data_IF_572889049172
#
_entry.id   IF_572889049172
#
_cell.length_a   1.000
_cell.length_b   1.000
_cell.length_c   1.000
_cell.angle_alpha   90.00
_cell.angle_beta   90.00
_cell.angle_gamma   90.00
#
_symmetry.space_group_name_H-M   'P 1'
#
loop_
_entity.id
_entity.type
_entity.pdbx_description
1 polymer ?
#
# COMPACT_ATOMS: atom_id res chain seq x y z
N UNK A 1 9.44 -16.85 8.09
CA UNK A 1 8.85 -15.61 7.92
C UNK A 1 7.36 -15.67 7.85
N UNK A 2 7.00 -14.74 8.49
CA UNK A 2 5.55 -14.39 8.44
C UNK A 2 5.30 -12.56 7.41
N UNK A 3 4.48 -12.89 6.37
CA UNK A 3 4.41 -11.62 5.13
C UNK A 3 2.78 -11.69 5.65
N UNK A 4 2.56 -10.08 5.31
CA UNK A 4 1.18 -9.36 5.34
C UNK A 4 1.43 -8.65 4.12
N UNK A 5 0.82 -9.53 2.83
CA UNK A 5 0.00 -8.51 1.86
C UNK A 5 -0.68 -7.60 2.04
N UNK A 6 -0.54 -6.77 1.79
CA UNK A 6 -1.44 -5.55 2.48
C UNK A 6 -2.77 -5.54 2.28
N UNK A 7 -3.67 -5.18 2.90
CA UNK A 7 -5.45 -5.65 2.65
C UNK A 7 -5.63 -7.05 2.70
N UNK A 8 -4.51 -7.88 2.35
CA UNK A 8 -5.39 -9.18 3.04
C UNK A 8 -5.89 -9.44 4.78
N UNK A 9 -6.69 -10.43 4.77
CA UNK A 9 -7.60 -10.53 6.18
C UNK A 9 -6.76 -10.71 7.45
N UNK A 10 -5.23 -11.19 6.99
CA UNK A 10 -4.20 -11.89 7.97
C UNK A 10 -3.26 -11.72 7.40
N UNK A 11 -2.02 -11.91 8.19
CA UNK A 11 -0.09 -12.74 7.63
C UNK A 11 -0.28 -14.20 7.69
N UNK A 12 0.55 -14.53 6.67
CA UNK A 12 0.80 -15.59 6.16
C UNK A 12 1.97 -16.71 5.88
N UNK A 13 1.88 -17.14 6.80
CA UNK A 13 3.48 -17.98 7.30
C UNK A 13 3.88 -18.70 5.69
N UNK A 14 5.49 -17.67 5.69
CA UNK A 14 5.81 -18.38 4.33
C UNK A 14 6.12 -19.53 4.57
N UNK A 15 6.06 -20.79 3.90
CA UNK A 15 6.73 -22.37 4.03
C UNK A 15 7.76 -22.66 2.86
N UNK A 16 8.45 -21.76 2.01
CA UNK A 16 8.96 -21.66 1.01
C UNK A 16 10.56 -22.03 2.13
N UNK A 17 11.35 -22.40 1.28
CA UNK A 17 12.93 -22.39 2.32
C UNK A 17 13.64 -20.74 1.66
N UNK A 18 13.96 -20.18 2.48
CA UNK A 18 14.66 -18.93 2.45
C UNK A 18 16.50 -18.76 2.70
N UNK A 19 16.96 -20.19 2.75
CA UNK A 19 17.97 -20.78 3.10
C UNK A 19 19.07 -19.91 2.26
N UNK A 20 18.14 -19.73 0.99
CA UNK A 20 19.31 -19.34 -0.01
C UNK A 20 18.86 -17.48 -0.29
N UNK A 21 17.72 -17.32 0.34
CA UNK A 21 17.21 -15.54 -0.25
C UNK A 21 17.77 -14.91 0.61
N UNK A 22 19.13 -13.68 0.08
CA UNK A 22 20.13 -12.72 0.61
C UNK A 22 19.26 -12.06 1.11
N UNK A 23 18.68 -11.33 0.29
CA UNK A 23 17.82 -9.81 0.62
C UNK A 23 16.30 -10.18 0.35
N UNK A 24 15.69 -8.62 -0.03
CA UNK A 24 14.29 -8.34 -0.10
C UNK A 24 13.92 -8.56 -1.45
N UNK A 25 14.90 -8.16 -2.32
CA UNK A 25 14.52 -8.80 -3.60
C UNK A 25 14.44 -10.31 -4.26
N UNK A 26 15.43 -10.56 -3.41
CA UNK A 26 15.82 -12.21 -3.87
C UNK A 26 13.80 -12.45 -3.36
N UNK A 27 14.08 -12.41 -2.32
CA UNK A 27 12.41 -12.72 -1.41
C UNK A 27 11.34 -12.24 -2.31
N UNK A 28 11.20 -10.85 -2.73
CA UNK A 28 10.40 -10.65 -4.05
C UNK A 28 10.07 -11.95 -5.52
N UNK A 29 10.95 -12.22 -5.99
CA UNK A 29 10.82 -12.95 -6.36
C UNK A 29 10.13 -14.70 -5.86
N UNK A 30 10.51 -14.72 -4.53
CA UNK A 30 9.48 -16.21 -4.18
C UNK A 30 8.44 -15.76 -3.51
N UNK A 31 8.06 -14.85 -3.24
CA UNK A 31 7.01 -14.30 -2.94
C UNK A 31 5.91 -14.73 -4.27
N UNK A 32 6.44 -14.35 -5.19
CA UNK A 32 5.23 -13.90 -6.07
C UNK A 32 4.77 -15.75 -6.73
N UNK A 33 5.45 -16.27 -5.97
CA UNK A 33 5.68 -18.05 -6.97
C UNK A 33 4.87 -18.30 -5.31
N UNK A 34 4.87 -18.37 -4.03
CA UNK A 34 4.28 -18.80 -2.63
C UNK A 34 2.68 -18.15 -2.01
N UNK A 35 2.60 -16.72 -2.64
CA UNK A 35 1.81 -16.53 -2.29
C UNK A 35 0.69 -16.01 -3.22
N UNK A 36 -0.53 -16.30 -3.39
CA UNK A 36 -1.62 -16.19 -4.48
C UNK A 36 -1.64 -14.80 -4.59
N UNK A 37 -2.24 -14.38 -3.53
CA UNK A 37 -2.70 -12.55 -4.53
C UNK A 37 -1.37 -11.85 -5.17
N UNK A 38 -0.20 -12.33 -4.63
CA UNK A 38 0.83 -11.69 -5.54
C UNK A 38 1.43 -12.14 -6.97
N UNK A 39 0.64 -13.26 -6.64
CA UNK A 39 1.00 -14.58 -8.25
C UNK A 39 0.93 -13.59 -9.66
N UNK A 40 2.08 -13.90 -10.47
CA UNK A 40 2.16 -12.89 -11.62
C UNK A 40 2.41 -11.33 -11.54
N UNK A 41 2.48 -11.10 -10.26
CA UNK A 41 2.70 -9.22 -10.33
C UNK A 41 4.29 -9.33 -10.69
N UNK A 42 4.90 -8.59 -10.85
CA UNK A 42 6.21 -8.39 -11.31
C UNK A 42 7.02 -7.68 -9.48
N UNK A 43 8.07 -8.42 -9.26
CA UNK A 43 8.82 -8.73 -7.79
C UNK A 43 9.27 -7.17 -7.64
N UNK A 44 9.82 -6.47 -8.87
CA UNK A 44 10.26 -5.09 -8.63
C UNK A 44 9.15 -4.10 -8.30
N UNK A 45 8.12 -3.99 -8.33
CA UNK A 45 6.92 -3.59 -8.23
C UNK A 45 6.03 -3.67 -6.47
N UNK A 46 7.09 -4.76 -5.76
CA UNK A 46 6.90 -4.67 -4.40
C UNK A 46 7.64 -3.38 -3.67
N UNK A 47 6.83 -3.00 -2.33
CA UNK A 47 7.36 -2.44 -1.69
C UNK A 47 7.17 -3.17 -0.04
N UNK A 48 7.94 -2.73 0.79
CA UNK A 48 8.49 -3.67 1.85
C UNK A 48 8.39 -3.03 2.93
N UNK A 49 7.32 -2.78 3.61
CA UNK A 49 7.17 -2.34 4.86
C UNK A 49 7.53 -3.14 6.39
N UNK A 50 7.80 -2.48 7.50
CA UNK A 50 7.95 -3.13 8.91
C UNK A 50 6.42 -3.04 9.42
N UNK A 51 6.34 -3.65 10.63
CA UNK A 51 4.87 -3.14 11.33
C UNK A 51 4.79 -1.81 11.65
N UNK A 52 5.51 -0.70 11.67
CA UNK A 52 5.49 0.68 12.03
C UNK A 52 5.27 0.97 10.40
N UNK A 53 4.93 0.68 9.36
CA UNK A 53 4.95 1.23 7.90
C UNK A 53 5.55 1.64 7.44
N UNK A 54 7.33 1.94 8.56
CA UNK A 54 8.14 2.60 7.42
C UNK A 54 9.12 1.11 5.94
N UNK A 55 9.43 2.20 5.22
CA UNK A 55 9.97 1.17 4.02
C UNK A 55 11.33 0.76 4.54
N UNK A 56 11.53 -0.79 3.65
CA UNK A 56 12.63 -1.70 3.97
C UNK A 56 13.51 -0.87 2.30
N UNK A 57 14.71 -1.24 2.31
CA UNK A 57 15.36 -1.11 1.27
C UNK A 57 15.62 -2.40 0.87
N UNK A 58 15.59 -2.65 -0.71
CA UNK A 58 15.73 -4.41 -1.27
C UNK A 58 16.65 -4.97 -0.85
N UNK A 59 17.93 -4.22 -1.27
CA UNK A 59 18.62 -4.57 -0.36
C UNK A 59 19.11 -5.16 1.25
N UNK A 60 17.77 -4.91 1.78
CA UNK A 60 18.15 -5.56 3.45
C UNK A 60 17.76 -6.81 3.11
N UNK A 61 19.18 -7.34 4.38
CA UNK A 61 19.28 -8.60 4.50
C UNK A 61 18.42 -9.43 5.19
N UNK A 62 17.77 -10.14 4.98
CA UNK A 62 16.46 -10.56 5.20
C UNK A 62 16.70 -11.85 6.69
N UNK A 63 18.15 -11.77 6.93
CA UNK A 63 18.27 -12.84 8.35
C UNK A 63 17.98 -11.53 9.71
N UNK A 64 18.57 -9.98 9.34
CA UNK A 64 17.91 -9.04 10.22
C UNK A 64 16.22 -8.67 10.56
N UNK A 65 15.85 -9.41 9.17
CA UNK A 65 14.07 -9.05 9.80
C UNK A 65 13.55 -10.29 10.76
N UNK A 66 12.94 -10.12 11.87
CA UNK A 66 12.42 -10.83 12.33
C UNK A 66 10.60 -10.57 12.23
N UNK A 67 10.35 -11.99 12.40
CA UNK A 67 8.94 -12.17 11.93
C UNK A 67 8.14 -12.38 12.82
N UNK A 68 6.74 -12.12 12.98
CA UNK A 68 6.20 -12.79 13.70
C UNK A 68 4.20 -12.95 13.17
N UNK A 69 3.79 -13.85 13.49
CA UNK A 69 2.07 -13.44 13.06
C UNK A 69 1.78 -12.00 13.63
N UNK A 70 1.90 -11.53 14.63
CA UNK A 70 1.65 -9.94 15.39
C UNK A 70 2.39 -9.06 14.92
N UNK A 71 3.62 -9.46 14.44
CA UNK A 71 4.36 -8.47 13.48
C UNK A 71 5.17 -8.92 12.16
N UNK A 72 4.22 -8.75 11.18
CA UNK A 72 4.90 -10.05 10.23
C UNK A 72 5.43 -8.52 9.09
N UNK A 73 6.14 -8.98 8.14
CA UNK A 73 6.57 -8.23 6.64
C UNK A 73 5.57 -7.38 6.35
N UNK A 74 5.53 -6.70 5.83
CA UNK A 74 4.53 -6.17 4.80
C UNK A 74 4.75 -5.77 3.27
N UNK A 75 4.08 -6.53 2.66
CA UNK A 75 4.28 -6.20 1.29
C UNK A 75 3.50 -5.63 0.83
N UNK A 76 3.49 -4.19 0.26
CA UNK A 76 2.83 -3.43 -0.37
C UNK A 76 3.14 -3.92 -2.06
N UNK A 77 1.77 -3.72 -3.14
CA UNK A 77 1.94 -4.26 -4.02
C UNK A 77 1.11 -3.75 -5.17
N UNK A 78 1.28 -3.33 -6.59
CA UNK A 78 0.65 -2.44 -7.42
C UNK A 78 -0.77 -3.19 -7.60
N UNK A 79 -2.14 -2.79 -8.07
CA UNK A 79 -3.13 -3.20 -8.43
C UNK A 79 -3.43 -3.15 -9.96
N UNK A 80 -2.58 -2.14 -10.48
CA UNK A 80 -2.32 -1.96 -12.03
C UNK A 80 -1.73 -0.79 -12.13
N UNK A 81 -0.60 -1.03 -13.38
CA UNK A 81 0.11 0.48 -13.73
C UNK A 81 -0.87 1.79 -13.97
N UNK A 82 -2.02 1.93 -13.87
CA UNK A 82 -2.46 3.29 -13.12
C UNK A 82 -2.10 3.79 -12.32
N UNK A 83 -2.61 5.49 -12.55
CA UNK A 83 -2.40 6.38 -11.43
C UNK A 83 -3.66 6.51 -11.29
N UNK A 84 -3.82 6.90 -9.92
CA UNK A 84 -4.80 7.81 -9.08
C UNK A 84 -4.66 8.92 -8.90
N UNK A 85 -5.19 10.40 -10.43
CA UNK A 85 -5.18 11.66 -9.62
C UNK A 85 -6.18 11.84 -8.46
N UNK A 86 -5.70 12.65 -7.57
CA UNK A 86 -6.68 13.16 -6.12
C UNK A 86 -6.32 14.64 -6.48
N UNK A 87 -7.44 15.62 -6.35
CA UNK A 87 -7.38 16.91 -6.25
C UNK A 87 -8.25 16.43 -5.04
N UNK A 88 -7.68 17.74 -4.03
CA UNK A 88 -8.05 17.94 -2.35
C UNK A 88 -8.37 19.42 -2.10
N UNK A 89 -9.06 19.68 -1.60
CA UNK A 89 -9.16 21.43 -1.13
C UNK A 89 -9.15 21.19 0.60
N UNK A 90 -8.76 22.21 1.39
CA UNK A 90 -8.57 22.17 2.96
C UNK A 90 -8.52 23.93 2.99
N UNK A 91 -9.66 24.09 3.94
CA UNK A 91 -10.01 25.94 3.55
C UNK A 91 -9.69 26.29 2.41
N UNK A 92 -8.72 27.49 2.36
CA UNK A 92 -8.83 28.38 1.33
C UNK A 92 -7.15 27.78 0.30
N UNK A 93 -6.83 26.40 0.44
CA UNK A 93 -5.78 25.76 -0.18
C UNK A 93 -6.36 24.66 -1.11
N UNK A 94 -5.71 24.83 -2.13
CA UNK A 94 -6.08 22.96 -2.75
C UNK A 94 -4.33 22.39 -3.32
N UNK A 95 -4.68 21.24 -3.38
CA UNK A 95 -3.51 20.22 -3.94
C UNK A 95 -4.22 19.40 -4.94
N UNK A 96 -3.14 18.90 -5.84
CA UNK A 96 -3.07 17.68 -5.80
C UNK A 96 -1.87 16.87 -6.00
N UNK A 97 -2.16 15.51 -6.42
CA UNK A 97 -1.68 14.62 -6.46
C UNK A 97 -2.03 13.40 -7.11
N UNK A 98 -0.38 12.47 -7.48
CA UNK A 98 -0.88 11.46 -8.39
C UNK A 98 -0.27 10.42 -7.55
N UNK A 99 -0.99 9.04 -7.39
CA UNK A 99 -0.47 8.29 -6.21
C UNK A 99 -0.74 6.82 -7.11
N UNK A 100 0.04 5.85 -7.08
CA UNK A 100 0.43 4.28 -7.99
C UNK A 100 -1.14 4.02 -7.50
N UNK A 101 -1.86 3.01 -8.57
CA UNK A 101 -3.37 2.09 -7.80
C UNK A 101 -2.25 0.84 -7.36
N UNK A 102 -2.26 1.02 -6.13
CA UNK A 102 -1.81 -0.33 -5.28
C UNK A 102 -2.71 -0.35 -4.03
N UNK A 103 -2.26 -1.28 -3.26
CA UNK A 103 -2.76 -2.08 -1.76
C UNK A 103 -2.27 -1.10 -0.87
N UNK A 104 -1.53 -0.50 -1.05
CA UNK A 104 -1.12 1.11 0.35
C UNK A 104 -1.56 2.32 -0.52
N UNK A 105 -2.54 2.72 -1.77
CA UNK A 105 -2.87 3.50 -2.04
C UNK A 105 -3.54 4.72 -0.90
N UNK A 106 -4.47 4.20 -0.57
CA UNK A 106 -4.94 4.90 0.83
C UNK A 106 -3.91 5.83 1.66
N UNK A 107 -2.70 5.04 2.10
CA UNK A 107 -1.53 5.10 3.28
C UNK A 107 -0.92 6.49 2.36
N UNK A 108 -0.52 6.40 0.94
CA UNK A 108 0.10 7.52 0.03
C UNK A 108 -0.84 8.48 -0.08
N UNK A 109 -1.81 8.45 -0.11
CA UNK A 109 -2.83 9.60 -0.40
C UNK A 109 -2.44 10.17 0.88
N UNK A 110 -2.83 10.03 2.57
CA UNK A 110 -1.90 10.82 3.89
C UNK A 110 -1.02 11.20 3.95
N UNK A 111 -0.13 10.67 3.34
CA UNK A 111 1.36 10.91 3.09
C UNK A 111 2.02 12.12 1.98
N UNK A 112 0.93 12.19 1.23
CA UNK A 112 0.69 13.14 0.09
C UNK A 112 0.27 14.52 0.78
N UNK A 113 -0.42 14.28 1.44
CA UNK A 113 -1.40 15.36 1.93
C UNK A 113 -0.51 16.19 3.10
N UNK A 114 -0.25 15.20 4.11
CA UNK A 114 1.04 15.76 5.37
C UNK A 114 1.60 16.45 4.39
N UNK A 115 2.72 16.30 3.15
CA UNK A 115 3.69 17.12 2.53
C UNK A 115 3.21 18.06 2.34
N UNK A 116 2.10 18.51 1.96
CA UNK A 116 1.61 19.62 1.42
C UNK A 116 0.91 20.87 2.46
N UNK A 117 0.75 19.67 3.49
CA UNK A 117 -0.46 21.11 4.55
C UNK A 117 0.53 20.67 5.76
N UNK A 118 1.16 21.42 6.00
CA UNK A 118 2.28 21.24 7.30
C UNK A 118 1.53 21.64 8.60
N UNK A 119 0.43 22.33 8.44
CA UNK A 119 -0.33 22.57 9.43
C UNK A 119 -1.53 21.72 10.02
N UNK A 120 -1.52 20.37 9.11
CA UNK A 120 -2.30 19.30 9.74
C UNK A 120 -1.62 18.18 10.20
N UNK A 121 -1.72 17.80 11.51
CA UNK A 121 -1.75 16.76 12.12
C UNK A 121 -2.38 15.41 11.63
N UNK A 122 -1.81 14.45 11.89
CA UNK A 122 -2.28 13.02 11.29
C UNK A 122 -3.82 12.48 11.74
N UNK A 123 -3.73 13.17 13.33
CA UNK A 123 -5.24 12.63 13.39
C UNK A 123 -6.62 13.40 13.04
N UNK A 124 -6.20 14.60 12.49
CA UNK A 124 -6.68 15.05 11.66
C UNK A 124 -7.57 15.13 10.21
N UNK A 125 -6.95 13.96 9.30
CA UNK A 125 -7.04 13.73 7.78
C UNK A 125 -8.22 12.72 7.75
N UNK A 126 -9.19 13.43 7.23
CA UNK A 126 -10.36 12.65 6.70
C UNK A 126 -10.90 13.17 5.41
N UNK A 127 -11.06 11.95 4.39
CA UNK A 127 -11.53 12.31 3.48
C UNK A 127 -12.89 12.29 2.75
N UNK A 128 -12.94 13.24 2.22
CA UNK A 128 -14.42 12.95 1.73
C UNK A 128 -15.14 13.36 0.17
N UNK A 129 -15.04 12.37 -0.31
CA UNK A 129 -15.37 12.21 -2.00
C UNK A 129 -16.98 13.42 -2.32
N UNK A 130 -16.14 14.60 -3.11
CA UNK A 130 -17.20 15.47 -3.21
C UNK A 130 -18.81 14.96 -3.62
N UNK A 131 -18.84 14.57 -5.00
CA UNK A 131 -19.68 13.59 -5.63
C UNK A 131 -20.81 13.18 -4.23
N UNK A 132 -20.39 12.27 -3.63
CA UNK A 132 -21.27 11.30 -2.98
C UNK A 132 -21.48 11.79 -1.13
N UNK A 133 -20.49 13.14 -0.96
CA UNK A 133 -20.79 12.95 0.30
C UNK A 133 -19.89 11.96 1.49
N UNK A 134 -19.70 11.00 1.00
CA UNK A 134 -18.99 9.78 1.54
C UNK A 134 -17.47 10.26 1.71
N UNK A 135 -17.52 9.31 3.39
CA UNK A 135 -16.40 10.12 3.94
C UNK A 135 -16.29 8.55 3.88
N UNK A 136 -14.68 8.98 3.41
CA UNK A 136 -13.27 7.68 3.08
C UNK A 136 -12.63 7.16 4.21
N UNK A 137 -12.83 6.79 5.01
CA UNK A 137 -12.29 6.65 6.57
C UNK A 137 -10.88 5.76 6.43
N UNK A 138 -10.83 4.59 5.58
CA UNK A 138 -9.89 3.49 5.52
C UNK A 138 -9.63 3.02 3.83
N UNK A 139 -8.48 2.35 3.92
CA UNK A 139 -8.68 1.67 2.63
C UNK A 139 -9.76 0.62 1.75
N UNK A 140 -10.40 0.53 2.55
CA UNK A 140 -11.54 -0.42 1.71
C UNK A 140 -13.04 0.81 1.11
N UNK A 141 -13.03 1.63 1.84
CA UNK A 141 -13.99 3.22 1.33
C UNK A 141 -13.15 3.57 0.28
N UNK A 142 -12.23 3.71 0.09
CA UNK A 142 -10.94 4.76 -0.66
C UNK A 142 -11.03 3.69 -2.32
N UNK A 143 -10.72 1.97 -2.44
CA UNK A 143 -10.81 1.04 -3.22
C UNK A 143 -12.59 1.39 -3.89
N UNK A 144 -13.01 1.12 -2.71
CA UNK A 144 -14.59 1.01 -3.11
C UNK A 144 -14.87 2.22 -4.36
N UNK A 145 -14.29 3.61 -3.44
CA UNK A 145 -14.51 4.44 -4.82
C UNK A 145 -13.89 5.01 -6.11
N UNK A 146 -12.49 4.14 -5.79
CA UNK A 146 -11.67 4.18 -6.92
C UNK A 146 -12.57 2.83 -8.00
N UNK A 147 -13.26 1.65 -7.95
CA UNK A 147 -13.46 0.93 -8.76
C UNK A 147 -14.96 1.59 -9.07
N UNK A 148 -15.85 2.39 -8.39
CA UNK A 148 -16.93 2.60 -9.21
C UNK A 148 -16.78 3.93 -9.61
N UNK A 149 -16.02 4.82 -9.62
CA UNK A 149 -15.85 6.17 -9.80
C UNK A 149 -15.31 5.63 -11.46
N UNK A 150 -14.04 5.03 -12.13
CA UNK A 150 -13.97 4.32 -12.96
C UNK A 150 -14.74 4.04 -13.60
N UNK A 151 -15.85 3.15 -13.60
CA UNK A 151 -17.01 2.98 -13.75
C UNK A 151 -18.09 3.68 -14.33
N UNK A 152 -17.90 4.69 -13.73
CA UNK A 152 -19.06 5.91 -13.84
C UNK A 152 -18.44 6.90 -15.22
N UNK A 153 -17.18 7.36 -15.28
CA UNK A 153 -16.12 7.57 -16.28
C UNK A 153 -16.18 6.76 -17.58
N UNK A 154 -16.63 5.45 -17.96
CA UNK A 154 -16.64 4.60 -18.84
C UNK A 154 -17.97 4.25 -19.97
N UNK A 155 -19.18 5.11 -19.29
CA UNK A 155 -20.56 4.98 -19.79
C UNK A 155 -20.40 6.69 -20.53
#
# INVERSE_FOLDING_TARGET
>A
MWIYPEGAPRAIKLKADVSLVEDLDDLAGVLTQEINVLRNLDPQQFVFLDNENRRLASGTDITLIRTTDKVPLIVRYQLSDRRISVDFRYSRKSGSCKIPHSSGSFSLLKEEVMKQFNDLQEYDIYFLHEMSSTNIRDTFNFNYLIINDAQLKSN
#
